data_IF_405617250971
#
_entry.id   IF_405617250971
#
_cell.length_a   1.000
_cell.length_b   1.000
_cell.length_c   1.000
_cell.angle_alpha   90.00
_cell.angle_beta   90.00
_cell.angle_gamma   90.00
#
_symmetry.space_group_name_H-M   'P 1'
#
loop_
_entity.id
_entity.type
_entity.pdbx_description
1 polymer ?
#
# COMPACT_ATOMS: atom_id res chain seq x y z
N UNK A 1 5.12 -19.12 11.01
CA UNK A 1 5.42 -18.25 12.16
C UNK A 1 4.05 -18.34 13.17
N UNK A 2 3.10 -18.30 12.43
CA UNK A 2 1.60 -18.36 13.41
C UNK A 2 1.45 -19.02 14.15
N UNK A 3 1.09 -20.55 13.51
CA UNK A 3 1.57 -21.94 13.95
C UNK A 3 2.36 -22.58 15.13
N UNK A 4 3.69 -21.94 15.34
CA UNK A 4 4.17 -22.02 16.20
C UNK A 4 4.70 -21.07 17.25
N UNK A 5 3.84 -19.42 17.02
CA UNK A 5 3.07 -19.41 18.14
C UNK A 5 1.85 -19.88 18.54
N UNK A 6 1.37 -20.84 18.38
CA UNK A 6 -0.08 -21.17 18.41
C UNK A 6 -1.08 -20.48 18.48
N UNK A 7 -0.68 -19.35 17.26
CA UNK A 7 -2.20 -18.57 16.77
C UNK A 7 -2.95 -19.23 15.63
N UNK A 8 -3.90 -19.01 16.12
CA UNK A 8 -5.05 -19.58 15.15
C UNK A 8 -6.07 -18.61 15.04
N UNK A 9 -6.60 -18.56 13.40
CA UNK A 9 -7.92 -17.88 13.29
C UNK A 9 -8.81 -18.78 12.64
N UNK A 10 -8.99 -20.03 13.00
CA UNK A 10 -9.74 -21.10 12.57
C UNK A 10 -11.14 -21.24 13.47
N UNK A 11 -12.31 -20.69 12.51
CA UNK A 11 -13.78 -20.63 13.34
C UNK A 11 -14.28 -21.36 14.41
N UNK A 12 -15.00 -20.65 15.80
CA UNK A 12 -14.61 -21.52 16.70
C UNK A 12 -13.51 -21.77 17.74
N UNK A 13 -12.27 -21.28 16.96
CA UNK A 13 -10.99 -21.69 18.03
C UNK A 13 -9.99 -20.74 17.31
N UNK A 14 -10.25 -19.45 17.64
CA UNK A 14 -9.62 -18.21 17.48
C UNK A 14 -8.66 -17.74 19.01
N UNK A 15 -7.15 -18.17 18.00
CA UNK A 15 -5.51 -17.78 19.35
C UNK A 15 -5.37 -16.73 18.66
N UNK A 16 -5.42 -15.49 18.94
CA UNK A 16 -4.69 -13.84 18.58
C UNK A 16 -3.81 -13.55 19.22
N UNK A 17 -3.17 -14.10 20.43
CA UNK A 17 -1.82 -13.93 21.44
C UNK A 17 -1.33 -14.89 21.69
N UNK A 18 -0.09 -14.40 22.16
CA UNK A 18 0.69 -15.15 22.95
C UNK A 18 1.31 -14.35 23.75
N UNK A 19 1.52 -15.56 25.41
CA UNK A 19 2.40 -14.67 26.36
C UNK A 19 3.88 -13.90 25.82
N UNK A 20 4.09 -12.54 26.29
CA UNK A 20 5.52 -11.90 25.88
C UNK A 20 6.83 -13.29 27.41
N UNK A 21 7.46 -13.37 26.04
CA UNK A 21 8.69 -14.26 26.27
C UNK A 21 9.46 -14.13 27.42
N UNK A 22 9.89 -12.62 28.34
CA UNK A 22 9.99 -12.27 29.55
C UNK A 22 9.31 -11.64 30.35
N UNK A 23 7.98 -11.93 30.14
CA UNK A 23 6.67 -11.50 31.07
C UNK A 23 5.50 -11.46 30.89
N UNK A 24 5.45 -12.60 31.57
CA UNK A 24 3.59 -13.77 31.51
C UNK A 24 2.94 -12.33 31.93
N UNK A 25 2.90 -11.46 32.61
CA UNK A 25 1.88 -10.74 32.42
C UNK A 25 1.35 -9.95 31.42
N UNK A 26 2.15 -9.93 30.18
CA UNK A 26 2.12 -9.00 28.88
C UNK A 26 1.64 -10.00 28.31
N UNK A 27 0.70 -9.84 27.07
CA UNK A 27 0.20 -10.57 25.93
C UNK A 27 0.76 -9.70 24.46
N UNK A 28 0.83 -10.51 23.68
CA UNK A 28 1.66 -10.03 22.46
C UNK A 28 0.70 -10.15 21.52
N UNK A 29 -0.14 -9.56 20.98
CA UNK A 29 -1.16 -9.94 20.20
C UNK A 29 -0.53 -9.79 18.34
N UNK A 30 -1.24 -10.77 17.71
CA UNK A 30 -0.75 -10.78 16.25
C UNK A 30 -2.07 -10.08 15.45
N UNK A 31 -0.95 -9.33 14.31
CA UNK A 31 -2.20 -9.20 13.06
C UNK A 31 -2.02 -9.19 11.97
N UNK A 32 -2.62 -9.14 11.01
CA UNK A 32 -2.07 -9.56 9.69
C UNK A 32 -2.46 -7.73 8.95
N UNK A 33 -1.75 -7.59 8.23
CA UNK A 33 -1.63 -6.37 7.59
C UNK A 33 -3.16 -5.87 6.54
N UNK A 34 -3.78 -5.47 6.98
CA UNK A 34 -5.33 -5.17 7.07
C UNK A 34 -5.59 -4.16 5.32
N UNK A 35 -4.60 -3.73 5.08
CA UNK A 35 -4.76 -2.99 3.42
C UNK A 35 -4.27 -4.72 2.69
N UNK A 36 -3.50 -5.17 2.69
CA UNK A 36 -3.47 -6.81 2.04
C UNK A 36 -4.37 -7.72 2.76
N UNK A 37 -5.28 -7.72 3.68
CA UNK A 37 -6.23 -8.54 3.55
C UNK A 37 -7.31 -8.11 2.85
N UNK A 38 -7.68 -6.70 2.47
CA UNK A 38 -8.61 -5.68 1.45
C UNK A 38 -7.99 -6.37 0.33
N UNK A 39 -7.11 -5.99 -0.68
CA UNK A 39 -6.56 -6.84 -1.67
C UNK A 39 -6.72 -8.20 -1.76
N UNK A 40 -6.71 -8.80 -0.75
CA UNK A 40 -7.11 -10.57 -0.84
C UNK A 40 -8.98 -10.32 -1.03
N UNK A 41 -9.30 -9.68 -0.57
CA UNK A 41 -10.84 -10.34 -0.65
C UNK A 41 -11.39 -9.80 -2.10
N UNK A 42 -10.47 -8.62 -2.47
CA UNK A 42 -11.04 -7.79 -4.06
C UNK A 42 -10.83 -8.81 -4.55
N UNK A 43 -8.95 -9.59 -4.90
CA UNK A 43 -8.75 -10.27 -6.01
C UNK A 43 -9.59 -11.48 -5.80
N UNK A 44 -9.79 -12.09 -4.49
CA UNK A 44 -10.80 -13.62 -4.49
C UNK A 44 -12.03 -13.43 -5.12
N UNK A 45 -12.96 -11.79 -4.71
CA UNK A 45 -14.29 -11.89 -5.40
C UNK A 45 -14.47 -11.71 -7.20
N UNK A 46 -13.15 -10.68 -7.79
CA UNK A 46 -12.97 -10.67 -9.11
C UNK A 46 -12.06 -11.96 -9.60
N UNK A 47 -12.06 -13.04 -8.87
CA UNK A 47 -11.95 -14.31 -9.43
C UNK A 47 -12.94 -15.21 -9.92
N UNK A 48 -13.51 -15.32 -8.79
CA UNK A 48 -14.71 -16.09 -8.71
C UNK A 48 -15.86 -15.51 -8.94
N UNK A 49 -15.89 -14.28 -9.25
CA UNK A 49 -16.83 -13.34 -9.56
C UNK A 49 -18.19 -13.25 -8.95
N UNK A 50 -18.51 -14.03 -8.24
CA UNK A 50 -19.40 -14.04 -7.50
C UNK A 50 -19.14 -14.63 -5.16
N UNK A 51 -19.71 -13.75 -4.88
CA UNK A 51 -19.89 -14.17 -3.01
C UNK A 51 -20.91 -14.60 -3.06
N UNK A 52 -21.63 -15.52 -1.82
CA UNK A 52 -23.00 -15.41 -1.65
C UNK A 52 -23.34 -15.40 -0.14
N UNK A 53 -23.62 -15.28 0.56
CA UNK A 53 -23.96 -14.97 1.77
C UNK A 53 -25.92 -14.70 2.10
N UNK A 54 -26.39 -15.34 2.94
CA UNK A 54 -27.82 -15.35 3.05
C UNK A 54 -28.67 -15.75 1.66
N UNK A 55 -28.50 -16.78 1.01
CA UNK A 55 -28.85 -17.30 -0.17
C UNK A 55 -28.95 -15.79 -1.76
N UNK A 56 -28.29 -14.48 -1.35
CA UNK A 56 -27.83 -13.58 -1.83
C UNK A 56 -26.83 -13.52 -2.17
N UNK A 57 -26.35 -13.15 -3.62
CA UNK A 57 -25.14 -12.84 -4.35
C UNK A 57 -24.75 -11.62 -4.75
N UNK A 58 -23.37 -11.55 -4.06
CA UNK A 58 -22.27 -10.43 -4.24
C UNK A 58 -21.90 -10.48 -5.34
N UNK A 59 -22.14 -9.82 -6.57
CA UNK A 59 -21.38 -10.11 -8.31
C UNK A 59 -20.68 -9.03 -8.27
N UNK A 60 -19.64 -9.23 -8.67
CA UNK A 60 -18.21 -8.56 -9.34
C UNK A 60 -19.20 -7.64 -10.56
N UNK A 61 -20.18 -8.33 -11.43
CA UNK A 61 -20.86 -7.76 -12.55
C UNK A 61 -21.08 -6.50 -12.20
N UNK A 62 -21.67 -6.40 -10.72
CA UNK A 62 -22.39 -4.95 -10.56
C UNK A 62 -21.47 -3.75 -10.60
N UNK A 63 -19.95 -4.11 -10.22
CA UNK A 63 -19.04 -2.93 -10.36
C UNK A 63 -18.43 -2.69 -11.99
N UNK A 64 -18.59 -3.98 -12.54
CA UNK A 64 -18.27 -3.69 -14.48
C UNK A 64 -19.32 -2.96 -14.64
N UNK A 65 -20.52 -3.08 -14.24
CA UNK A 65 -21.72 -2.46 -14.64
C UNK A 65 -21.84 -0.92 -14.61
N UNK A 66 -21.62 -0.84 -13.32
CA UNK A 66 -21.56 0.85 -12.45
C UNK A 66 -20.79 1.10 -13.47
N UNK A 67 -19.68 0.38 -13.73
CA UNK A 67 -18.83 1.30 -15.06
C UNK A 67 -18.66 1.61 -15.81
N UNK A 68 -19.31 0.96 -16.75
CA UNK A 68 -20.01 1.25 -18.02
C UNK A 68 -21.13 2.25 -17.88
N UNK A 69 -22.05 1.93 -17.00
CA UNK A 69 -23.30 2.93 -16.88
C UNK A 69 -22.63 4.59 -16.76
N UNK A 70 -21.63 4.60 -15.54
CA UNK A 70 -21.14 5.74 -15.28
C UNK A 70 -20.21 6.38 -16.43
N UNK A 71 -19.36 5.75 -17.13
CA UNK A 71 -18.86 6.50 -18.03
C UNK A 71 -19.56 6.62 -19.80
N UNK A 72 -21.21 6.85 -19.75
CA UNK A 72 -21.70 6.45 -20.99
C UNK A 72 -22.00 7.93 -20.84
N UNK A 73 -22.03 8.93 -19.46
CA UNK A 73 -22.40 10.49 -19.48
C UNK A 73 -22.13 11.28 -20.19
N UNK A 74 -22.06 12.26 -21.16
CA UNK A 74 -21.79 13.18 -21.65
C UNK A 74 -21.18 14.24 -20.96
N UNK A 75 -19.93 14.57 -21.13
CA UNK A 75 -19.52 16.26 -20.68
C UNK A 75 -18.33 15.22 -19.26
N UNK A 76 -18.32 14.27 -18.94
CA UNK A 76 -17.49 13.49 -17.92
C UNK A 76 -18.30 14.03 -16.25
N UNK A 77 -19.24 13.78 -16.70
CA UNK A 77 -20.08 14.25 -15.27
C UNK A 77 -20.33 12.93 -14.80
N UNK A 78 -19.55 12.48 -13.85
CA UNK A 78 -19.75 11.03 -13.15
C UNK A 78 -19.90 10.89 -12.10
N UNK A 79 -20.53 10.02 -11.67
CA UNK A 79 -21.51 9.85 -10.22
C UNK A 79 -19.99 9.18 -9.50
N UNK A 80 -19.12 8.17 -10.07
CA UNK A 80 -17.85 7.80 -9.62
C UNK A 80 -16.77 7.74 -10.15
N UNK A 81 -16.02 9.13 -10.02
CA UNK A 81 -15.43 9.88 -10.95
C UNK A 81 -14.07 8.94 -10.93
N UNK A 82 -13.90 8.39 -9.62
CA UNK A 82 -12.04 7.47 -8.78
C UNK A 82 -12.96 6.18 -9.62
N UNK A 83 -13.87 5.91 -9.85
CA UNK A 83 -13.91 4.48 -10.57
C UNK A 83 -13.18 4.41 -12.01
N UNK A 84 -12.39 3.56 -12.30
CA UNK A 84 -11.50 3.84 -13.63
C UNK A 84 -11.78 2.44 -14.09
N UNK A 85 -11.83 1.71 -15.64
CA UNK A 85 -11.19 0.85 -15.73
C UNK A 85 -10.29 -0.57 -15.16
N UNK A 86 -9.07 -0.06 -14.81
CA UNK A 86 -8.20 -0.30 -13.70
C UNK A 86 -8.67 -0.62 -12.75
N UNK A 87 -9.89 -0.62 -11.89
CA UNK A 87 -10.42 -0.93 -11.03
C UNK A 87 -11.42 -2.47 -10.98
N UNK A 88 -12.44 -2.50 -12.26
CA UNK A 88 -13.00 -3.72 -12.65
C UNK A 88 -12.22 -4.66 -13.80
N UNK A 89 -11.31 -4.36 -14.30
CA UNK A 89 -10.12 -5.12 -15.05
C UNK A 89 -8.84 -4.69 -14.83
N UNK A 90 -8.40 -5.09 -13.31
CA UNK A 90 -7.04 -5.12 -12.93
C UNK A 90 -6.03 -6.11 -13.46
N UNK A 91 -4.97 -5.60 -13.79
CA UNK A 91 -3.72 -6.41 -14.33
C UNK A 91 -3.00 -7.24 -13.63
N UNK A 92 -2.15 -8.14 -13.46
CA UNK A 92 -1.32 -8.58 -11.73
C UNK A 92 -0.72 -7.88 -11.07
N UNK A 93 -0.20 -6.56 -11.56
CA UNK A 93 0.35 -5.43 -11.55
C UNK A 93 -0.49 -4.52 -10.76
N UNK A 94 -1.11 -4.30 -10.91
CA UNK A 94 -2.68 -3.51 -10.79
C UNK A 94 -3.28 -4.42 -9.31
N UNK A 95 -3.45 -5.87 -9.10
CA UNK A 95 -3.93 -6.66 -8.27
C UNK A 95 -3.34 -6.47 -7.16
N UNK A 96 -1.86 -5.36 -6.90
CA UNK A 96 -1.35 -5.66 -5.77
C UNK A 96 -1.65 -4.21 -5.37
N UNK A 97 -1.88 -2.93 -5.70
CA UNK A 97 -2.03 -1.58 -6.25
C UNK A 97 -3.56 -1.98 -4.23
N UNK A 98 -3.06 -1.48 -3.15
CA UNK A 98 -4.44 -1.38 -2.45
C UNK A 98 -5.03 -0.20 -2.57
N UNK A 99 -4.86 1.05 -3.05
CA UNK A 99 -5.65 2.23 -3.63
C UNK A 99 -6.83 1.68 -4.74
N UNK A 100 -6.30 0.70 -5.50
CA UNK A 100 -7.66 0.14 -6.34
C UNK A 100 -8.94 -0.79 -5.71
N UNK A 101 -8.36 -1.24 -4.55
CA UNK A 101 -8.93 -2.17 -3.69
C UNK A 101 -10.07 -0.78 -2.83
N UNK A 102 -9.74 -0.61 -2.25
CA UNK A 102 -9.92 0.85 -1.40
C UNK A 102 -11.18 1.45 -2.07
N UNK A 103 -10.57 1.91 -3.42
CA UNK A 103 -11.50 2.83 -3.99
C UNK A 103 -12.88 2.13 -4.51
N UNK A 104 -12.43 0.83 -5.20
CA UNK A 104 -13.78 -0.02 -5.37
C UNK A 104 -14.62 -0.48 -3.93
N UNK A 105 -14.08 -0.81 -3.28
CA UNK A 105 -15.38 -0.89 -1.97
C UNK A 105 -15.35 0.42 -0.92
N UNK A 106 -16.05 1.50 -2.03
CA UNK A 106 -15.90 2.41 -1.27
C UNK A 106 -17.65 3.35 -1.00
N UNK A 107 -17.64 4.15 -0.14
CA UNK A 107 -19.45 4.61 -0.30
C UNK A 107 -20.01 5.16 -1.50
N UNK A 108 -18.86 5.64 -1.99
CA UNK A 108 -19.33 6.72 -3.48
C UNK A 108 -20.00 5.09 -4.11
N UNK A 109 -19.12 4.08 -4.35
CA UNK A 109 -19.31 2.85 -5.66
C UNK A 109 -20.72 2.85 -5.07
N UNK A 110 -20.52 2.10 -3.69
CA UNK A 110 -22.11 1.54 -3.03
C UNK A 110 -23.44 2.38 -3.67
N UNK A 111 -23.05 3.88 -3.44
CA UNK A 111 -24.32 4.93 -3.54
C UNK A 111 -24.26 4.78 -5.39
N UNK A 112 -23.47 4.73 -5.97
CA UNK A 112 -23.65 4.69 -7.42
C UNK A 112 -23.96 3.55 -7.79
N UNK A 113 -23.86 2.20 -7.51
CA UNK A 113 -24.61 1.13 -7.67
C UNK A 113 -25.87 1.59 -7.23
N UNK A 114 -26.57 2.14 -6.40
CA UNK A 114 -27.95 2.28 -5.71
C UNK A 114 -28.36 3.41 -7.04
N UNK A 115 -27.82 4.03 -7.37
CA UNK A 115 -28.28 5.52 -8.16
C UNK A 115 -28.14 5.08 -9.69
N UNK A 116 -27.36 4.37 -10.04
CA UNK A 116 -27.90 3.67 -11.38
C UNK A 116 -29.38 2.42 -11.32
N UNK A 117 -29.32 1.45 -10.15
CA UNK A 117 -30.60 0.89 -10.38
C UNK A 117 -31.66 1.83 -10.27
N UNK A 118 -31.56 2.56 -9.53
CA UNK A 118 -32.83 3.57 -9.76
C UNK A 118 -33.06 4.19 -11.05
N UNK A 119 -32.08 4.77 -11.59
CA UNK A 119 -32.12 5.09 -13.22
C UNK A 119 -33.23 3.90 -14.05
N UNK A 120 -32.93 2.78 -13.82
CA UNK A 120 -33.56 1.75 -14.83
C UNK A 120 -31.91 0.53 -15.33
N UNK A 121 -30.87 0.72 -14.49
CA UNK A 121 -30.16 -0.15 -15.17
C UNK A 121 -30.65 -1.30 -14.61
N UNK A 122 -31.19 -2.27 -15.42
CA UNK A 122 -31.42 -3.56 -15.32
C UNK A 122 -30.56 -4.61 -14.77
N UNK A 123 -29.38 -4.74 -15.02
CA UNK A 123 -28.80 -5.35 -14.25
C UNK A 123 -27.98 -5.09 -12.87
N UNK A 124 -28.40 -3.40 -11.88
CA UNK A 124 -28.06 -3.52 -10.86
C UNK A 124 -29.09 -3.82 -10.20
N UNK A 125 -30.41 -4.33 -10.85
CA UNK A 125 -32.22 -4.25 -10.02
C UNK A 125 -32.15 -5.04 -8.78
N UNK A 126 -30.93 -5.42 -8.76
CA UNK A 126 -31.02 -7.19 -7.87
C UNK A 126 -29.70 -6.92 -7.23
N UNK A 127 -28.94 -5.68 -6.95
CA UNK A 127 -27.54 -5.68 -6.24
C UNK A 127 -27.57 -5.50 -5.26
N UNK A 128 -28.47 -5.24 -3.86
CA UNK A 128 -28.78 -5.01 -2.49
C UNK A 128 -27.72 -5.58 -2.06
N UNK A 129 -26.93 -7.07 -2.36
CA UNK A 129 -26.07 -7.72 -1.43
C UNK A 129 -24.71 -7.28 -2.02
N UNK A 130 -24.39 -7.02 -3.12
CA UNK A 130 -23.20 -5.85 -3.36
C UNK A 130 -23.26 -4.60 -2.77
N UNK A 131 -24.22 -4.19 -2.47
CA UNK A 131 -23.99 -2.64 -2.32
C UNK A 131 -23.77 -2.92 -0.37
N UNK A 132 -24.49 -3.71 0.57
CA UNK A 132 -24.03 -3.61 1.37
C UNK A 132 -22.63 -4.25 2.30
N UNK A 133 -22.25 -5.47 1.08
CA UNK A 133 -21.27 -6.01 0.99
C UNK A 133 -19.95 -4.86 0.97
N UNK A 134 -20.29 -4.10 -0.09
CA UNK A 134 -19.34 -2.47 -0.38
C UNK A 134 -19.08 -1.60 0.89
N UNK A 135 -20.15 -1.55 1.19
CA UNK A 135 -20.89 -0.65 2.58
C UNK A 135 -20.22 -1.63 3.56
N UNK A 136 -20.13 -2.57 3.78
CA UNK A 136 -19.32 -3.19 5.09
C UNK A 136 -18.10 -3.36 4.91
N UNK A 137 -17.61 -3.63 3.83
CA UNK A 137 -16.05 -3.20 3.78
C UNK A 137 -15.14 -2.04 3.72
N UNK A 138 -16.10 -0.83 3.00
CA UNK A 138 -16.03 0.56 3.22
C UNK A 138 -15.92 1.01 4.77
N UNK A 139 -16.83 0.56 5.85
CA UNK A 139 -16.69 0.90 6.94
C UNK A 139 -15.82 0.21 7.90
N UNK A 140 -15.69 -1.16 7.34
CA UNK A 140 -14.37 -2.21 8.20
C UNK A 140 -13.38 -1.34 8.11
N UNK A 141 -12.81 -1.00 6.75
CA UNK A 141 -11.65 -0.62 6.69
C UNK A 141 -11.22 1.02 7.21
N UNK A 142 -12.26 1.60 6.95
CA UNK A 142 -12.29 2.71 7.75
C UNK A 142 -12.04 2.87 9.37
N UNK A 143 -12.59 2.02 10.47
CA UNK A 143 -11.90 1.26 11.53
C UNK A 143 -10.71 1.07 11.49
N UNK A 144 -10.31 0.13 11.13
CA UNK A 144 -9.33 -0.57 11.16
C UNK A 144 -8.19 0.28 10.38
N UNK A 145 -8.63 1.56 10.00
CA UNK A 145 -7.13 2.56 9.41
C UNK A 145 -7.26 3.63 10.11
N UNK A 146 -7.76 3.92 11.57
CA UNK A 146 -7.71 5.57 11.58
C UNK A 146 -6.46 6.57 12.15
N UNK A 147 -6.13 7.34 11.44
CA UNK A 147 -4.94 8.00 11.32
C UNK A 147 -4.91 8.88 12.06
N UNK A 148 -6.06 9.98 12.82
CA UNK A 148 -5.99 10.77 13.24
C UNK A 148 -6.59 10.79 14.83
N UNK A 149 -6.45 12.05 15.65
CA UNK A 149 -6.85 11.30 16.86
C UNK A 149 -8.33 11.91 17.22
N UNK A 150 -9.06 12.67 15.94
CA UNK A 150 -10.10 13.10 16.32
C UNK A 150 -11.04 11.92 15.39
N UNK A 151 -10.67 11.01 15.11
CA UNK A 151 -10.86 9.80 14.79
C UNK A 151 -10.57 8.28 15.45
N UNK A 152 -9.54 8.69 16.42
CA UNK A 152 -9.21 7.43 16.95
C UNK A 152 -10.52 5.99 17.51
N UNK A 153 -9.81 5.25 17.84
CA UNK A 153 -10.51 4.39 18.41
C UNK A 153 -11.29 4.56 19.94
N UNK A 154 -11.86 4.60 20.41
CA UNK A 154 -12.48 4.38 21.64
C UNK A 154 -13.52 3.62 21.98
N UNK A 155 -13.77 3.04 23.49
CA UNK A 155 -14.78 2.48 23.81
C UNK A 155 -16.11 2.80 23.23
N UNK A 156 -16.75 1.92 22.79
CA UNK A 156 -17.98 1.84 22.30
C UNK A 156 -18.34 2.85 21.38
N UNK A 157 -17.46 3.51 20.40
CA UNK A 157 -17.99 4.51 19.75
C UNK A 157 -17.85 3.43 18.04
N UNK A 158 -18.42 4.07 17.57
CA UNK A 158 -19.04 3.51 15.81
C UNK A 158 -18.11 2.73 15.38
N UNK A 159 -16.89 3.02 14.99
CA UNK A 159 -15.75 2.08 14.69
C UNK A 159 -15.23 1.00 15.68
N UNK A 160 -15.54 0.97 16.80
CA UNK A 160 -15.15 -0.04 17.64
C UNK A 160 -16.76 -1.03 17.72
N UNK A 161 -17.66 -0.34 17.40
CA UNK A 161 -18.70 -1.51 17.01
C UNK A 161 -19.15 -1.85 15.91
N UNK A 162 -18.11 -1.42 14.89
CA UNK A 162 -18.32 -1.96 13.23
C UNK A 162 -17.33 -3.09 13.91
N UNK A 163 -16.01 -3.19 14.34
CA UNK A 163 -15.05 -4.10 14.38
C UNK A 163 -15.79 -4.94 15.19
N UNK A 164 -16.67 -5.25 16.41
CA UNK A 164 -17.12 -6.62 16.91
C UNK A 164 -18.42 -6.65 15.97
N UNK A 165 -19.14 -5.59 15.28
CA UNK A 165 -20.11 -6.48 14.22
C UNK A 165 -19.45 -7.30 13.00
N UNK A 166 -18.14 -6.81 12.85
CA UNK A 166 -17.53 -7.68 11.42
C UNK A 166 -17.08 -8.89 11.63
N UNK A 167 -16.52 -9.16 13.11
CA UNK A 167 -16.42 -10.63 13.31
C UNK A 167 -17.46 -11.20 13.35
N UNK A 168 -18.67 -11.00 14.44
CA UNK A 168 -20.09 -12.11 14.11
C UNK A 168 -20.06 -12.36 13.07
N UNK A 169 -19.77 -11.06 11.83
CA UNK A 169 -20.42 -11.26 10.76
C UNK A 169 -19.57 -12.12 9.73
N UNK A 170 -18.48 -12.05 9.80
CA UNK A 170 -17.63 -12.68 9.32
C UNK A 170 -17.97 -14.62 9.86
N UNK A 171 -17.87 -14.50 11.14
CA UNK A 171 -17.95 -16.03 11.68
C UNK A 171 -19.45 -16.57 11.23
N UNK A 172 -20.37 -15.98 11.17
CA UNK A 172 -22.00 -15.95 10.47
C UNK A 172 -21.65 -16.77 8.84
N UNK A 173 -20.63 -15.92 8.08
CA UNK A 173 -20.67 -16.52 7.19
C UNK A 173 -19.75 -17.58 6.51
N UNK A 174 -19.16 -17.96 7.44
CA UNK A 174 -18.06 -18.77 7.11
C UNK A 174 -19.12 -20.12 7.97
N UNK A 175 -19.47 -20.04 8.92
CA UNK A 175 -20.73 -20.71 9.14
C UNK A 175 -21.46 -21.52 8.16
N UNK A 176 -21.89 -20.38 7.56
CA UNK A 176 -22.95 -20.73 6.23
C UNK A 176 -22.34 -21.97 5.01
N UNK A 177 -21.12 -21.67 5.12
CA UNK A 177 -19.95 -22.47 4.62
C UNK A 177 -19.90 -24.20 5.54
N UNK A 178 -19.79 -23.98 6.45
CA UNK A 178 -19.82 -25.47 7.31
C UNK A 178 -21.44 -25.78 6.93
N UNK A 179 -22.29 -25.89 7.05
CA UNK A 179 -23.49 -25.63 7.00
C UNK A 179 -23.76 -26.64 5.50
N UNK A 180 -23.09 -26.31 4.72
CA UNK A 180 -22.99 -26.50 3.32
C UNK A 180 -24.26 -25.56 2.90
N UNK A 181 -24.33 -24.99 3.26
CA UNK A 181 -25.82 -24.06 2.79
C UNK A 181 -25.13 -23.07 1.29
N UNK A 182 -23.71 -22.45 1.44
CA UNK A 182 -23.15 -22.40 0.38
C UNK A 182 -21.66 -22.84 -0.16
N UNK A 183 -21.63 -22.92 -1.45
CA UNK A 183 -20.16 -23.37 -1.75
C UNK A 183 -18.73 -22.45 -1.04
N UNK A 184 -17.52 -23.52 -0.91
CA UNK A 184 -16.56 -22.73 -0.44
C UNK A 184 -16.08 -22.26 -1.71
N UNK A 185 -16.13 -22.14 -2.65
CA UNK A 185 -15.56 -20.84 -3.63
C UNK A 185 -16.23 -19.61 -3.68
N UNK A 186 -17.65 -19.58 -3.10
CA UNK A 186 -18.58 -18.31 -3.01
C UNK A 186 -17.78 -17.34 -2.11
N UNK A 187 -17.19 -18.66 -1.18
CA UNK A 187 -16.22 -17.48 0.71
C UNK A 187 -14.73 -16.98 0.07
N UNK A 188 -14.71 -16.26 1.10
CA UNK A 188 -13.13 -16.23 1.19
C UNK A 188 -12.34 -17.12 1.17
N UNK A 189 -11.21 -17.47 0.86
CA UNK A 189 -9.66 -18.01 1.41
C UNK A 189 -9.06 -18.38 2.46
N UNK A 190 -9.44 -19.80 3.04
CA UNK A 190 -9.14 -19.77 4.39
C UNK A 190 -8.17 -19.21 5.03
N UNK A 191 -6.99 -18.73 4.52
CA UNK A 191 -5.38 -17.43 5.02
C UNK A 191 -6.43 -15.82 5.04
N UNK A 192 -7.08 -15.74 4.10
CA UNK A 192 -7.93 -14.46 4.45
C UNK A 192 -8.95 -14.08 5.21
N UNK A 193 -10.00 -15.80 5.52
CA UNK A 193 -10.74 -15.19 6.52
C UNK A 193 -9.87 -15.58 8.03
N UNK A 194 -8.95 -16.57 8.12
CA UNK A 194 -8.52 -17.08 9.20
C UNK A 194 -7.58 -15.44 9.65
N UNK A 195 -6.72 -14.60 8.90
CA UNK A 195 -6.35 -13.28 9.00
C UNK A 195 -6.96 -12.32 9.31
N UNK A 196 -8.46 -12.03 8.78
CA UNK A 196 -9.29 -11.36 9.46
C UNK A 196 -9.81 -11.50 10.31
N UNK A 197 -10.18 -12.55 10.56
CA UNK A 197 -10.82 -13.02 12.21
C UNK A 197 -9.61 -12.33 13.35
N UNK A 198 -8.45 -13.44 13.37
CA UNK A 198 -7.27 -12.98 13.69
C UNK A 198 -6.77 -11.63 14.20
N UNK A 199 -6.95 -10.24 13.12
CA UNK A 199 -6.79 -9.07 13.08
C UNK A 199 -8.10 -8.56 13.90
N UNK A 200 -9.32 -8.80 13.74
CA UNK A 200 -10.07 -8.28 14.19
C UNK A 200 -10.29 -8.58 16.04
N UNK A 201 -10.10 -9.84 16.16
CA UNK A 201 -10.21 -10.10 17.73
C UNK A 201 -8.83 -9.53 18.16
N UNK A 202 -7.64 -8.95 17.66
CA UNK A 202 -6.76 -8.31 18.04
C UNK A 202 -6.51 -6.89 18.33
N UNK A 203 -7.36 -6.22 17.18
CA UNK A 203 -7.31 -4.83 17.08
C UNK A 203 -8.62 -4.97 18.32
N UNK A 204 -9.70 -5.38 18.70
CA UNK A 204 -10.47 -4.97 19.90
C UNK A 204 -9.84 -5.45 21.01
N UNK A 205 -9.34 -6.45 21.39
CA UNK A 205 -8.75 -6.79 22.86
C UNK A 205 -7.50 -5.78 22.83
N UNK A 206 -6.28 -5.92 21.90
CA UNK A 206 -5.73 -4.61 22.08
C UNK A 206 -5.96 -3.33 22.85
N UNK A 207 -6.69 -2.50 21.44
CA UNK A 207 -7.67 -1.69 22.45
C UNK A 207 -8.54 -1.59 23.31
N UNK A 208 -8.95 -2.28 23.85
CA UNK A 208 -9.58 -2.53 25.20
C UNK A 208 -8.82 -1.98 26.15
N UNK A 209 -7.59 -3.25 26.01
CA UNK A 209 -6.50 -3.07 26.79
C UNK A 209 -5.53 -1.90 26.99
N UNK A 210 -5.46 -1.31 26.00
CA UNK A 210 -4.75 0.09 25.80
C UNK A 210 -5.45 1.25 26.42
N UNK A 211 -7.23 0.81 25.87
CA UNK A 211 -7.92 2.17 26.78
C UNK A 211 -8.09 2.14 28.03
N UNK A 212 -8.39 0.81 28.48
CA UNK A 212 -9.02 0.62 30.00
C UNK A 212 -7.19 0.40 30.84
N UNK A 213 -6.28 -0.35 30.32
CA UNK A 213 -5.13 -0.66 31.73
C UNK A 213 -4.33 0.33 31.58
N UNK A 214 -4.15 1.03 30.00
CA UNK A 214 -3.03 1.49 29.72
C UNK A 214 -3.37 3.03 29.76
N UNK A 215 -4.14 3.27 30.14
CA UNK A 215 -5.23 4.92 30.09
C UNK A 215 -4.95 5.86 29.11
N UNK A 216 -5.08 4.98 28.02
CA UNK A 216 -4.77 5.86 26.47
C UNK A 216 -6.07 6.26 26.07
N UNK A 217 -5.96 7.83 25.56
CA UNK A 217 -7.24 8.36 25.33
C UNK A 217 -7.87 8.06 23.86
N UNK A 218 -7.31 7.37 22.92
CA UNK A 218 -7.49 6.75 21.52
C UNK A 218 -6.80 5.79 21.72
N UNK A 219 -7.33 4.89 20.42
CA UNK A 219 -6.09 4.03 19.85
C UNK A 219 -6.48 4.16 17.77
N UNK A 220 -5.01 4.51 17.08
CA UNK A 220 -5.11 5.07 16.03
C UNK A 220 -5.11 3.50 14.95
N UNK A 221 -5.49 2.99 15.07
CA UNK A 221 -5.60 1.58 14.27
C UNK A 221 -4.82 1.47 12.96
N UNK A 222 -4.32 2.32 12.37
CA UNK A 222 -3.64 2.79 11.26
C UNK A 222 -1.97 2.57 11.81
N UNK A 223 -1.57 2.70 13.35
CA UNK A 223 -0.71 2.19 13.55
C UNK A 223 -0.32 0.36 13.59
N UNK A 224 -1.41 -0.04 13.38
CA UNK A 224 -1.32 -1.41 13.89
C UNK A 224 -1.17 -2.17 12.04
N UNK A 225 -0.56 -1.70 11.08
CA UNK A 225 0.27 -2.12 9.98
C UNK A 225 1.18 -1.65 10.02
N UNK A 226 1.60 -2.51 8.39
CA UNK A 226 2.96 -2.65 8.01
C UNK A 226 3.15 -1.06 7.13
N UNK A 227 2.44 -0.52 6.68
CA UNK A 227 2.59 0.39 5.92
C UNK A 227 4.08 1.68 6.13
N UNK A 228 4.27 1.35 7.36
CA UNK A 228 5.27 2.20 7.61
C UNK A 228 6.64 1.61 7.26
N UNK A 229 6.77 0.26 7.24
CA UNK A 229 7.77 -0.32 6.92
C UNK A 229 8.07 -0.49 5.50
N UNK A 230 6.56 -0.42 4.52
CA UNK A 230 6.60 -0.44 3.38
C UNK A 230 6.87 0.70 2.68
N UNK A 231 7.02 2.21 3.73
CA UNK A 231 7.17 3.22 3.29
C UNK A 231 9.29 3.41 3.78
N UNK A 232 9.39 2.63 4.49
CA UNK A 232 10.65 2.39 4.73
C UNK A 232 11.83 2.00 3.89
N UNK A 233 10.81 0.72 2.99
CA UNK A 233 11.50 -0.15 1.80
C UNK A 233 11.79 1.35 0.88
N UNK A 234 10.53 2.06 0.09
CA UNK A 234 10.26 2.61 -0.82
C UNK A 234 11.53 3.74 -0.49
N UNK A 235 11.76 4.42 0.84
CA UNK A 235 12.69 5.17 0.57
C UNK A 235 14.08 4.66 0.80
N UNK A 236 14.32 2.97 1.03
CA UNK A 236 15.96 2.87 0.23
C UNK A 236 15.91 2.73 -0.72
N UNK A 237 15.03 2.02 -1.59
CA UNK A 237 14.43 2.01 -2.99
C UNK A 237 15.56 3.58 -3.71
N UNK A 238 14.63 3.96 -3.24
CA UNK A 238 14.79 5.95 -3.68
C UNK A 238 16.05 6.13 -3.74
N UNK A 239 16.33 6.22 -2.04
CA UNK A 239 18.19 6.27 -2.26
C UNK A 239 18.83 5.71 -2.58
N UNK A 240 18.14 4.80 -3.44
CA UNK A 240 19.27 3.64 -4.46
C UNK A 240 18.99 4.64 -6.29
N UNK A 241 18.62 5.38 -6.36
CA UNK A 241 18.53 6.24 -7.44
C UNK A 241 17.51 5.43 -8.58
N UNK A 242 18.19 5.44 -9.55
CA UNK A 242 17.75 4.27 -10.41
C UNK A 242 17.84 2.48 -10.04
N UNK A 243 19.16 2.56 -9.18
CA UNK A 243 18.70 0.99 -8.76
C UNK A 243 18.02 0.78 -8.18
N UNK A 244 16.31 0.67 -8.45
CA UNK A 244 15.51 -0.04 -7.75
C UNK A 244 15.27 -1.18 -6.76
N UNK A 245 16.69 -2.26 -7.34
CA UNK A 245 16.58 -3.47 -6.64
C UNK A 245 17.97 -3.48 -5.87
N UNK A 246 18.45 -2.98 -4.95
CA UNK A 246 19.22 -2.98 -4.62
C UNK A 246 20.14 -4.25 -3.95
N UNK A 247 21.21 -4.78 -4.24
CA UNK A 247 21.84 -6.22 -3.98
C UNK A 247 21.76 -5.57 -2.27
N UNK A 248 22.16 -6.88 -1.42
CA UNK A 248 22.20 -6.96 0.08
C UNK A 248 23.48 -6.01 0.41
N UNK A 249 24.80 -5.77 0.02
CA UNK A 249 25.48 -4.59 0.02
C UNK A 249 24.78 -3.36 0.20
N UNK A 250 24.65 -3.19 -1.11
CA UNK A 250 23.95 -1.57 -1.39
C UNK A 250 23.16 -1.37 -0.19
N UNK A 251 21.68 -2.51 -0.11
CA UNK A 251 20.60 -2.23 0.97
C UNK A 251 21.48 -2.04 2.48
N UNK A 252 22.61 -2.27 2.66
CA UNK A 252 22.86 -2.70 3.75
C UNK A 252 23.89 -1.31 4.08
N UNK A 253 24.40 -0.72 2.75
CA UNK A 253 24.77 0.80 2.80
C UNK A 253 24.17 1.40 3.36
N UNK A 254 23.15 1.60 2.61
CA UNK A 254 21.74 2.57 2.38
C UNK A 254 20.39 2.74 3.67
N UNK A 255 20.81 1.67 3.95
CA UNK A 255 20.35 1.13 5.48
C UNK A 255 21.37 2.25 6.47
N UNK A 256 22.54 1.92 6.63
CA UNK A 256 23.26 2.51 7.97
C UNK A 256 23.14 4.14 7.23
N UNK A 257 22.93 4.63 6.08
CA UNK A 257 23.03 5.99 5.55
C UNK A 257 22.22 6.95 6.67
N UNK A 258 20.67 6.23 5.86
CA UNK A 258 19.54 6.32 6.72
C UNK A 258 18.85 6.28 8.06
N UNK A 259 19.85 5.38 8.98
CA UNK A 259 20.02 5.37 10.36
C UNK A 259 20.37 6.32 10.62
N UNK A 260 21.65 6.35 10.39
CA UNK A 260 22.98 7.89 11.11
C UNK A 260 22.17 8.91 10.68
N UNK A 261 21.42 9.46 9.44
CA UNK A 261 20.74 10.50 9.12
C UNK A 261 19.51 10.91 9.90
N UNK A 262 18.98 10.11 10.51
CA UNK A 262 17.74 10.16 11.24
C UNK A 262 18.06 10.33 12.55
N UNK A 263 19.22 10.17 13.18
CA UNK A 263 19.97 10.53 14.56
C UNK A 263 20.84 12.07 14.25
N UNK A 264 21.39 12.07 13.19
CA UNK A 264 22.04 13.69 12.86
C UNK A 264 21.00 14.60 12.67
N UNK A 265 19.84 14.87 12.01
CA UNK A 265 19.22 15.74 12.11
C UNK A 265 18.44 15.65 13.26
N UNK A 266 18.12 17.44 13.93
CA UNK A 266 17.39 17.57 15.07
C UNK A 266 16.42 17.01 15.04
N UNK A 267 15.27 16.85 15.91
CA UNK A 267 14.23 17.19 16.20
C UNK A 267 14.24 18.33 17.43
N UNK A 268 13.04 18.70 16.75
CA UNK A 268 12.52 20.72 16.95
C UNK A 268 12.93 21.73 16.59
N UNK A 269 11.59 22.14 16.23
CA UNK A 269 11.59 24.05 15.93
C UNK A 269 10.52 24.53 15.99
N UNK A 270 9.45 24.48 16.60
CA UNK A 270 8.82 25.55 16.28
C UNK A 270 8.78 26.97 15.76
N UNK A 271 8.23 27.22 14.51
CA UNK A 271 8.28 28.93 14.18
C UNK A 271 7.68 29.49 13.07
N UNK A 272 6.95 30.20 13.20
CA UNK A 272 5.97 30.59 12.11
C UNK A 272 6.77 31.68 11.24
N UNK A 273 6.39 31.32 10.14
CA UNK A 273 6.22 32.68 8.53
C UNK A 273 7.26 32.22 8.03
N UNK A 274 7.12 33.26 6.57
CA UNK A 274 6.36 33.03 5.45
C UNK A 274 6.03 32.58 3.66
N UNK A 275 5.00 32.74 3.55
CA UNK A 275 4.40 32.36 2.28
C UNK A 275 6.20 33.48 1.17
N UNK A 276 6.49 31.94 0.51
CA UNK A 276 6.57 32.39 -0.92
C UNK A 276 7.12 31.44 -1.74
N UNK A 277 6.19 31.88 -2.78
CA UNK A 277 5.99 30.55 -3.53
C UNK A 277 7.02 30.53 -4.70
N UNK A 278 8.26 29.50 -3.89
CA UNK A 278 9.42 29.19 -5.30
C UNK A 278 9.36 27.52 -4.88
N UNK A 279 8.69 27.11 -5.56
CA UNK A 279 8.71 25.42 -5.66
C UNK A 279 10.33 25.03 -4.80
N UNK A 280 10.88 24.45 -4.03
CA UNK A 280 12.28 24.21 -3.37
C UNK A 280 12.22 23.07 -3.46
N UNK A 281 12.45 22.31 -5.02
CA UNK A 281 12.78 20.96 -4.72
C UNK A 281 14.55 20.83 -4.92
N UNK A 282 15.01 19.69 -4.39
CA UNK A 282 15.95 19.10 -4.40
C UNK A 282 16.14 18.63 -5.11
N UNK A 283 17.68 19.76 -6.35
CA UNK A 283 17.67 18.11 -7.27
C UNK A 283 19.33 17.95 -7.57
N UNK A 284 19.28 16.86 -8.35
CA UNK A 284 20.31 16.22 -7.86
C UNK A 284 21.58 16.97 -8.69
N UNK A 285 21.33 18.11 -9.20
CA UNK A 285 22.27 19.45 -9.21
C UNK A 285 23.14 19.50 -8.57
N UNK A 286 22.15 19.99 -7.33
CA UNK A 286 22.49 20.60 -5.77
C UNK A 286 23.56 19.68 -5.53
N UNK A 287 23.16 18.47 -5.28
CA UNK A 287 24.31 17.18 -4.73
C UNK A 287 25.28 16.96 -5.17
N UNK A 288 25.33 17.09 -6.74
CA UNK A 288 26.81 17.08 -7.70
C UNK A 288 27.17 18.16 -7.72
N UNK A 289 27.06 19.39 -7.05
CA UNK A 289 27.89 20.38 -7.28
C UNK A 289 28.11 20.54 -5.79
N UNK A 290 27.91 20.10 -4.99
CA UNK A 290 28.49 19.63 -3.39
C UNK A 290 29.48 18.97 -3.64
N UNK A 291 29.64 17.80 -4.59
CA UNK A 291 30.93 16.99 -4.04
C UNK A 291 31.98 17.61 -6.12
N UNK A 292 31.32 17.97 -6.51
CA UNK A 292 32.28 18.75 -7.58
C UNK A 292 33.32 20.14 -7.45
N UNK A 293 32.62 20.92 -5.87
CA UNK A 293 33.05 21.81 -5.67
C UNK A 293 34.28 22.05 -4.75
N UNK A 294 34.62 22.88 -5.11
CA UNK A 294 36.60 23.40 -4.19
C UNK A 294 35.94 23.34 -2.30
N UNK A 295 36.82 23.32 -1.61
CA UNK A 295 36.55 23.14 0.19
C UNK A 295 36.36 24.10 0.55
N UNK A 296 36.53 24.97 0.01
CA UNK A 296 35.87 26.58 0.46
C UNK A 296 34.83 26.91 0.21
N UNK A 297 33.98 26.83 -1.08
CA UNK A 297 32.16 26.62 -1.33
C UNK A 297 31.77 25.51 -1.07
N UNK A 298 32.66 24.42 -0.48
CA UNK A 298 31.25 23.48 -0.11
C UNK A 298 30.30 23.35 1.15
N UNK A 299 31.17 24.21 2.41
CA UNK A 299 30.31 24.37 3.46
C UNK A 299 29.10 25.47 2.95
N UNK A 300 28.92 26.19 1.66
CA UNK A 300 27.93 27.51 1.76
C UNK A 300 26.97 26.90 0.91
N UNK A 301 27.35 25.81 -0.04
CA UNK A 301 26.37 24.99 -0.69
C UNK A 301 25.74 23.64 0.23
N UNK A 302 26.54 23.42 1.28
CA UNK A 302 25.94 22.48 1.77
C UNK A 302 24.82 23.32 3.08
N UNK A 303 24.73 24.45 3.15
CA UNK A 303 23.81 25.63 4.19
C UNK A 303 22.67 25.89 3.50
N UNK A 304 23.03 26.47 1.72
CA UNK A 304 22.13 26.41 1.09
C UNK A 304 21.17 24.95 0.62
N UNK A 305 21.52 23.74 0.45
CA UNK A 305 20.60 22.76 0.57
C UNK A 305 20.08 22.35 1.69
N UNK A 306 20.86 22.42 3.07
CA UNK A 306 20.11 22.73 3.95
C UNK A 306 18.75 23.75 4.86
N UNK A 307 18.82 24.50 4.20
CA UNK A 307 18.00 25.96 3.82
C UNK A 307 16.75 25.27 3.28
N UNK A 308 16.75 24.71 1.76
CA UNK A 308 16.23 24.06 0.99
C UNK A 308 15.58 22.81 1.81
N UNK A 309 16.30 21.95 2.31
CA UNK A 309 15.71 20.86 2.78
C UNK A 309 14.29 21.22 3.64
N UNK A 310 15.37 22.21 4.91
CA UNK A 310 13.96 22.60 6.30
C UNK A 310 13.13 23.17 5.47
N UNK A 311 12.59 23.67 4.26
CA UNK A 311 11.60 24.60 3.77
C UNK A 311 10.56 23.55 3.12
N UNK A 312 11.15 21.83 3.03
CA UNK A 312 10.25 21.34 2.53
C UNK A 312 9.45 20.52 3.67
N UNK A 313 10.05 20.20 5.04
CA UNK A 313 9.30 19.70 5.80
C UNK A 313 8.02 20.71 6.55
N UNK A 314 8.27 21.72 6.16
CA UNK A 314 7.01 22.80 6.77
C UNK A 314 5.94 22.47 6.25
N UNK A 315 5.80 21.82 5.09
CA UNK A 315 3.95 21.83 4.41
C UNK A 315 3.35 20.24 4.37
N UNK A 316 2.44 20.19 4.38
CA UNK A 316 1.49 19.27 3.99
C UNK A 316 1.71 18.66 2.44
N UNK A 317 2.89 18.10 2.19
CA UNK A 317 3.55 17.40 0.80
C UNK A 317 2.96 15.95 1.02
N UNK A 318 2.28 15.50 -0.25
CA UNK A 318 2.23 14.27 -1.02
C UNK A 318 3.37 13.96 -1.31
N UNK A 319 4.17 12.89 -1.86
CA UNK A 319 5.40 12.16 -2.19
C UNK A 319 6.18 12.90 -3.56
N UNK A 320 4.99 12.68 -4.06
CA UNK A 320 4.63 12.92 -5.73
C UNK A 320 5.06 14.33 -6.05
N UNK A 321 4.98 15.18 -4.68
CA UNK A 321 5.11 16.87 -5.32
C UNK A 321 6.33 17.74 -5.11
N UNK A 322 7.55 16.64 -4.01
CA UNK A 322 8.57 17.18 -3.63
C UNK A 322 10.08 16.39 -4.55
N UNK A 323 9.93 15.76 -5.56
CA UNK A 323 10.63 16.15 -6.41
C UNK A 323 10.36 16.22 -8.44
N UNK A 324 10.51 17.35 -8.77
CA UNK A 324 10.67 17.65 -9.96
C UNK A 324 11.56 16.63 -11.35
N UNK A 325 10.98 16.10 -12.33
CA UNK A 325 11.64 15.16 -12.94
C UNK A 325 12.36 15.73 -14.23
N UNK A 326 13.52 16.32 -14.09
CA UNK A 326 14.52 16.94 -14.72
C UNK A 326 15.58 15.85 -14.41
N UNK A 327 15.37 14.90 -15.64
CA UNK A 327 16.49 14.45 -16.84
C UNK A 327 16.87 15.40 -18.02
N UNK A 328 18.24 15.44 -17.06
CA UNK A 328 19.61 15.66 -18.70
C UNK A 328 20.52 16.02 -17.45
N UNK A 329 22.03 15.27 -17.89
CA UNK A 329 23.35 15.54 -18.37
C UNK A 329 23.90 14.43 -19.04
N UNK A 330 23.32 13.51 -19.47
CA UNK A 330 24.13 12.69 -20.14
C UNK A 330 22.82 12.93 -21.59
N UNK A 331 23.35 13.10 -22.89
CA UNK A 331 23.57 13.31 -24.03
C UNK A 331 22.64 11.82 -24.36
N UNK A 332 21.02 11.64 -24.04
CA UNK A 332 20.10 10.62 -23.94
C UNK A 332 20.45 9.66 -25.52
N UNK A 333 20.66 10.05 -26.54
CA UNK A 333 21.86 9.40 -27.23
C UNK A 333 23.12 8.07 -26.62
N UNK A 334 23.75 8.46 -25.89
CA UNK A 334 25.08 7.83 -25.63
C UNK A 334 24.49 6.90 -24.53
N UNK A 335 23.16 6.95 -23.62
CA UNK A 335 22.98 5.66 -22.81
C UNK A 335 21.68 5.29 -23.84
N UNK A 336 21.15 5.64 -24.70
CA UNK A 336 20.11 4.38 -24.96
C UNK A 336 21.46 4.00 -26.14
N UNK A 337 22.39 4.36 -26.81
CA UNK A 337 23.50 4.01 -27.78
C UNK A 337 24.10 2.85 -26.53
N UNK A 338 24.22 3.12 -25.29
CA UNK A 338 25.11 2.02 -24.70
C UNK A 338 24.38 1.24 -24.09
N UNK A 339 23.04 1.40 -23.51
CA UNK A 339 21.96 0.09 -23.20
C UNK A 339 21.70 -0.97 -24.24
N UNK A 340 21.48 -0.29 -25.48
CA UNK A 340 21.39 -0.81 -27.09
C UNK A 340 22.20 -2.25 -27.43
N UNK A 341 23.68 -1.12 -27.26
CA UNK A 341 24.90 -2.31 -27.78
C UNK A 341 25.10 -3.08 -26.75
N UNK A 342 24.82 -2.80 -25.39
CA UNK A 342 25.13 -3.93 -24.57
C UNK A 342 24.45 -4.99 -24.64
N UNK A 343 23.18 -5.00 -24.64
CA UNK A 343 22.18 -5.54 -25.03
C UNK A 343 22.15 -6.52 -26.39
N UNK A 344 22.43 -5.96 -27.44
CA UNK A 344 22.91 -6.68 -28.75
C UNK A 344 24.07 -7.42 -28.57
N UNK A 345 25.04 -6.90 -28.11
CA UNK A 345 26.38 -7.61 -27.92
C UNK A 345 26.29 -8.92 -26.77
N UNK A 346 25.71 -8.68 -25.93
CA UNK A 346 25.00 -9.72 -24.94
C UNK A 346 24.49 -11.09 -25.52
N UNK A 347 23.43 -10.58 -26.23
CA UNK A 347 22.37 -11.33 -27.13
C UNK A 347 23.15 -12.82 -28.10
N UNK A 348 24.11 -11.82 -29.05
CA UNK A 348 25.04 -12.29 -30.10
C UNK A 348 26.40 -13.03 -29.64
N UNK A 349 27.05 -12.60 -28.02
CA UNK A 349 27.95 -13.80 -27.15
C UNK A 349 27.22 -14.52 -26.89
N UNK A 350 25.97 -14.88 -26.67
CA UNK A 350 25.70 -16.24 -26.77
C UNK A 350 25.41 -17.18 -27.64
N UNK A 351 24.97 -16.48 -28.67
CA UNK A 351 24.82 -17.22 -29.67
C UNK A 351 26.17 -17.59 -30.75
N UNK A 352 27.35 -17.04 -30.54
CA UNK A 352 28.50 -17.17 -31.21
C UNK A 352 29.73 -18.58 -30.55
N UNK A 353 30.08 -19.44 -31.11
CA UNK A 353 31.69 -20.25 -30.75
C UNK A 353 32.79 -19.49 -30.92
N UNK A 354 32.66 -18.86 -32.02
CA UNK A 354 33.85 -18.10 -32.32
C UNK A 354 34.57 -17.19 -31.31
N UNK A 355 36.05 -17.23 -31.13
CA UNK A 355 36.81 -17.14 -29.89
C UNK A 355 36.92 -15.33 -30.16
N UNK A 356 37.69 -14.90 -31.81
CA UNK A 356 37.99 -13.70 -32.04
C UNK A 356 36.43 -12.37 -32.17
N UNK A 357 35.14 -13.19 -32.68
CA UNK A 357 34.06 -12.74 -32.28
C UNK A 357 33.14 -12.01 -30.89
N UNK A 358 33.69 -12.85 -29.99
CA UNK A 358 33.58 -12.36 -28.65
C UNK A 358 34.17 -11.70 -28.38
N UNK A 359 35.61 -11.41 -29.00
CA UNK A 359 36.39 -10.64 -27.81
C UNK A 359 36.22 -9.10 -28.61
N UNK A 360 35.83 -9.77 -30.04
CA UNK A 360 35.34 -8.04 -30.51
C UNK A 360 34.25 -7.40 -30.28
N UNK A 361 33.03 -8.28 -29.47
CA UNK A 361 31.81 -7.82 -28.75
C UNK A 361 31.88 -7.42 -27.16
N UNK A 362 33.25 -8.01 -27.13
CA UNK A 362 34.35 -7.26 -25.40
C UNK A 362 35.13 -5.93 -25.75
N UNK A 363 34.60 -4.59 -26.21
CA UNK A 363 35.12 -3.73 -26.63
C UNK A 363 36.56 -3.22 -25.82
N UNK A 364 37.88 -2.58 -26.08
CA UNK A 364 39.07 -2.49 -25.66
C UNK A 364 38.62 -1.42 -24.09
N UNK A 365 37.64 -0.83 -23.83
CA UNK A 365 37.45 -0.83 -22.95
C UNK A 365 35.84 -0.78 -22.25
N UNK A 366 36.35 -1.86 -20.94
CA UNK A 366 35.19 -2.66 -20.19
C UNK A 366 34.06 -1.83 -19.32
N UNK A 367 32.76 -1.94 -19.72
CA UNK A 367 31.80 -1.44 -19.50
C UNK A 367 31.21 -2.09 -18.52
N UNK A 368 30.75 -3.24 -19.23
CA UNK A 368 29.95 -4.12 -18.64
C UNK A 368 30.63 -5.28 -17.24
N UNK A 369 29.90 -4.78 -16.06
CA UNK A 369 30.64 -5.52 -15.07
C UNK A 369 29.68 -6.73 -14.59
N UNK A 370 30.26 -7.91 -16.00
CA UNK A 370 30.00 -9.48 -15.76
C UNK A 370 31.23 -10.17 -15.10
N UNK A 371 31.90 -10.62 -14.74
CA UNK A 371 32.70 -11.35 -13.59
C UNK A 371 31.77 -11.70 -12.54
#
# INVERSE_FOLDING_TARGET
MWKQLGISGALGNVANAFEHPLDVSRKVYVLSDVPHLFKCIRNRLYEKKNFERQGRFIKWSCYDTLYVADTKHAADLRVCPKLTYSHVNPSNMLKMRVKLATQLFSNSVAKGIQFYARRGETRLCNAEATVEFTLFLNNLFDALNRRFPGEGLTLGCKDFLVIESASKWLDEWEQEVVNGDIPKDFFLTPSTAEGLRVTLKSVLELSRYLLTECNFKYVLTSKMNQDPLECFFRIIRQAGGQNEHPTFPTFLQLYRMLSLYSLLSPQFGYCTAAESSQSAFVTLADIRGIYKSSAAERPKKLEELRNKLDGLISGNWECEDVFDHDYCDATVVDCIIYYVTGFVSRKLANKTSCVVCKEALKGHRGFSKSS
#
